data_IF_896246635927
#
_entry.id   IF_896246635927
#
_cell.length_a   1.000
_cell.length_b   1.000
_cell.length_c   1.000
_cell.angle_alpha   90.00
_cell.angle_beta   90.00
_cell.angle_gamma   90.00
#
_symmetry.space_group_name_H-M   'P 1'
#
loop_
_entity.id
_entity.type
_entity.pdbx_description
1 polymer ?
#
# COMPACT_ATOMS: atom_id res chain seq x y z
N UNK A 1 58.18 -5.86 62.70
CA UNK A 1 57.91 -6.98 61.38
C UNK A 1 55.99 -6.41 61.14
N UNK A 2 56.00 -5.68 60.20
CA UNK A 2 54.82 -4.94 59.89
C UNK A 2 54.31 -6.11 58.68
N UNK A 3 53.34 -6.67 58.38
CA UNK A 3 52.80 -7.28 57.72
C UNK A 3 51.80 -6.74 56.96
N UNK A 4 51.91 -6.22 55.59
CA UNK A 4 50.76 -5.45 54.82
C UNK A 4 49.95 -6.20 53.67
N UNK A 5 48.85 -5.68 54.33
CA UNK A 5 47.78 -6.41 54.04
C UNK A 5 46.94 -5.52 52.25
N UNK A 6 47.06 -6.46 51.29
CA UNK A 6 46.49 -5.93 49.84
C UNK A 6 45.41 -6.16 50.12
N UNK A 7 44.75 -5.41 49.97
CA UNK A 7 42.95 -5.42 49.29
C UNK A 7 42.78 -5.40 47.70
N UNK A 8 42.40 -6.55 47.18
CA UNK A 8 42.32 -6.43 45.47
C UNK A 8 40.68 -5.48 45.95
N UNK A 9 40.79 -4.62 45.49
CA UNK A 9 39.29 -4.38 44.96
C UNK A 9 39.04 -4.83 43.05
N UNK A 10 38.35 -5.92 43.64
CA UNK A 10 37.39 -6.22 42.33
C UNK A 10 36.26 -5.65 41.76
N UNK A 11 36.76 -4.70 40.41
CA UNK A 11 35.83 -3.97 39.59
C UNK A 11 34.58 -5.10 38.84
N UNK A 12 34.02 -5.08 39.42
CA UNK A 12 32.50 -5.95 38.40
C UNK A 12 32.18 -4.38 37.55
N UNK A 13 32.77 -4.79 36.19
CA UNK A 13 32.28 -3.43 35.04
C UNK A 13 30.57 -4.31 34.93
N UNK A 14 29.94 -3.69 35.10
CA UNK A 14 28.33 -3.97 34.57
C UNK A 14 28.40 -3.38 33.11
N UNK A 15 28.57 -4.88 32.20
CA UNK A 15 28.00 -4.37 30.78
C UNK A 15 26.39 -3.78 30.86
N UNK A 16 26.02 -2.66 30.97
CA UNK A 16 24.94 -2.21 30.40
C UNK A 16 24.59 -2.56 29.04
N UNK A 17 24.31 -3.85 28.19
CA UNK A 17 23.92 -3.73 27.43
C UNK A 17 22.50 -2.87 26.68
N UNK A 18 23.14 -1.84 26.08
CA UNK A 18 22.26 -0.22 25.73
C UNK A 18 21.11 -1.72 24.71
N UNK A 19 20.29 -1.64 25.34
CA UNK A 19 18.89 -1.90 24.16
C UNK A 19 18.85 -0.88 23.01
N UNK A 20 19.39 -1.06 22.25
CA UNK A 20 18.57 0.16 20.68
C UNK A 20 17.91 0.20 20.90
N UNK A 21 17.29 1.29 21.10
CA UNK A 21 15.41 1.38 20.99
C UNK A 21 15.69 2.37 20.20
N UNK A 22 15.64 0.98 18.45
CA UNK A 22 15.19 1.90 17.27
C UNK A 22 13.85 2.89 17.13
N UNK A 23 13.91 3.99 18.09
CA UNK A 23 13.21 5.10 17.49
C UNK A 23 12.46 4.98 16.17
N UNK A 24 11.51 4.04 16.30
CA UNK A 24 10.85 4.22 14.52
C UNK A 24 9.88 5.40 14.27
N UNK A 25 10.82 6.92 14.41
CA UNK A 25 10.08 7.29 13.96
C UNK A 25 9.86 8.38 12.72
N UNK A 26 9.26 7.46 11.92
CA UNK A 26 8.96 7.46 10.85
C UNK A 26 7.36 7.76 10.83
N UNK A 27 6.52 8.76 10.67
CA UNK A 27 5.26 8.82 10.66
C UNK A 27 4.58 7.54 9.88
N UNK A 28 3.47 7.13 10.99
CA UNK A 28 3.03 5.78 10.04
C UNK A 28 2.22 6.25 8.56
N UNK A 29 2.36 5.37 7.60
CA UNK A 29 2.19 5.70 6.52
C UNK A 29 0.72 5.63 6.22
N UNK A 30 -0.33 6.55 6.07
CA UNK A 30 -1.68 7.31 6.03
C UNK A 30 -2.28 6.08 4.87
N UNK A 31 -3.60 6.01 5.07
CA UNK A 31 -4.39 5.34 3.88
C UNK A 31 -4.15 6.29 2.69
N UNK A 32 -4.30 6.95 2.70
CA UNK A 32 -4.52 8.06 1.45
C UNK A 32 -2.91 8.04 1.02
N UNK A 33 -1.70 8.27 1.47
CA UNK A 33 -0.45 7.89 1.59
C UNK A 33 -0.04 6.74 0.48
N UNK A 34 -0.85 5.22 1.26
CA UNK A 34 -0.92 4.41 0.73
C UNK A 34 -1.64 4.03 -0.69
N UNK A 35 -2.72 4.64 -0.78
CA UNK A 35 -2.97 4.89 -2.14
C UNK A 35 -2.20 5.73 -3.29
N UNK A 36 -1.05 6.86 -2.68
CA UNK A 36 -0.90 7.42 -3.53
C UNK A 36 0.34 6.72 -4.31
N UNK A 37 0.84 6.01 -3.18
CA UNK A 37 2.07 5.00 -3.66
C UNK A 37 1.81 3.92 -4.94
N UNK A 38 0.38 3.21 -4.52
CA UNK A 38 -0.55 2.34 -4.87
C UNK A 38 -0.11 2.83 -6.53
N UNK A 39 -0.44 4.44 -6.90
CA UNK A 39 -1.11 4.93 -8.14
C UNK A 39 0.09 4.42 -8.59
N UNK A 40 1.42 5.13 -7.90
CA UNK A 40 3.06 5.13 -9.03
C UNK A 40 3.20 3.86 -9.44
N UNK A 41 3.53 2.64 -8.40
CA UNK A 41 3.50 1.28 -8.75
C UNK A 41 2.37 0.82 -9.87
N UNK A 42 1.24 1.10 -9.84
CA UNK A 42 0.46 0.86 -11.27
C UNK A 42 1.01 1.87 -12.39
N UNK A 43 1.21 2.82 -12.42
CA UNK A 43 1.57 3.65 -13.50
C UNK A 43 2.61 3.35 -13.96
N UNK A 44 4.13 2.75 -13.04
CA UNK A 44 5.41 1.51 -13.41
C UNK A 44 5.59 0.47 -13.30
N UNK A 45 4.17 -0.32 -13.88
CA UNK A 45 3.42 -1.87 -13.64
C UNK A 45 4.14 -2.60 -13.01
N UNK A 46 4.58 -1.80 -11.68
CA UNK A 46 5.43 -2.73 -10.72
C UNK A 46 4.49 -3.77 -9.83
N UNK A 47 4.32 -5.02 -10.63
CA UNK A 47 3.66 -6.14 -9.92
C UNK A 47 4.12 -6.71 -8.68
N UNK A 48 5.77 -7.13 -8.25
CA UNK A 48 5.77 -7.30 -7.13
C UNK A 48 5.53 -6.31 -5.96
N UNK A 49 5.90 -4.88 -6.33
CA UNK A 49 4.91 -4.08 -5.24
C UNK A 49 3.47 -4.22 -5.54
N UNK A 50 2.77 -3.83 -6.42
CA UNK A 50 1.73 -4.04 -6.46
C UNK A 50 0.96 -5.54 -5.39
N UNK A 51 1.80 -6.40 -5.14
CA UNK A 51 0.82 -7.81 -5.29
C UNK A 51 1.23 -7.45 -3.31
N UNK A 52 2.68 -6.69 -3.19
CA UNK A 52 2.96 -6.30 -1.66
C UNK A 52 1.88 -5.72 -0.97
N UNK A 53 0.90 -4.61 -2.13
CA UNK A 53 0.38 -3.84 -1.45
C UNK A 53 -1.24 -4.25 -1.38
N UNK A 54 -1.10 -5.36 -1.55
CA UNK A 54 -3.01 -6.32 -1.36
C UNK A 54 -2.75 -6.84 0.09
N UNK A 55 -3.63 -6.72 0.70
CA UNK A 55 -4.05 -7.87 1.38
C UNK A 55 -4.99 -9.43 1.03
N UNK A 56 -4.15 -10.42 0.70
CA UNK A 56 -5.19 -11.20 -0.34
C UNK A 56 -6.31 -11.72 0.80
N UNK A 57 -7.20 -12.50 -0.04
CA UNK A 57 -7.75 -12.65 -1.43
C UNK A 57 -8.19 -10.76 -1.87
N UNK A 58 -7.89 -10.07 -2.84
CA UNK A 58 -8.69 -9.25 -2.67
C UNK A 58 -9.83 -9.31 -3.58
N UNK A 59 -10.69 -8.35 -3.38
CA UNK A 59 -12.01 -8.14 -3.44
C UNK A 59 -12.23 -7.51 -4.91
N UNK A 60 -12.81 -7.25 -5.65
CA UNK A 60 -13.34 -6.91 -7.03
C UNK A 60 -14.98 -7.17 -7.03
N UNK A 61 -15.85 -5.51 -6.70
CA UNK A 61 -17.09 -5.48 -7.38
C UNK A 61 -16.87 -4.94 -8.64
N UNK A 62 -17.93 -5.12 -9.52
CA UNK A 62 -18.26 -4.20 -10.41
C UNK A 62 -19.47 -3.64 -11.12
N UNK A 63 -20.43 -3.28 -10.86
CA UNK A 63 -21.75 -2.49 -10.65
C UNK A 63 -21.94 -4.63 -9.72
N UNK A 64 -23.15 -5.27 -10.42
CA UNK A 64 -23.26 -6.83 -9.95
C UNK A 64 -22.77 -8.02 -9.68
N UNK A 65 -21.47 -7.87 -10.70
CA UNK A 65 -19.93 -8.84 -11.22
C UNK A 65 -19.25 -8.55 -9.61
N UNK A 66 -18.71 -9.83 -9.30
CA UNK A 66 -17.79 -9.69 -8.87
C UNK A 66 -16.55 -10.78 -8.77
N UNK A 67 -15.45 -10.54 -8.29
CA UNK A 67 -14.46 -11.35 -8.22
C UNK A 67 -13.77 -11.01 -6.83
N UNK A 68 -12.66 -12.55 -6.68
CA UNK A 68 -12.14 -12.30 -5.70
C UNK A 68 -10.39 -13.25 -6.30
N UNK A 69 -9.61 -12.38 -6.03
CA UNK A 69 -8.11 -12.60 -6.92
C UNK A 69 -7.03 -12.91 -5.50
N UNK A 70 -6.33 -13.91 -5.72
CA UNK A 70 -5.39 -14.29 -4.29
C UNK A 70 -4.26 -13.19 -5.22
N UNK A 71 -3.76 -12.85 -6.31
CA UNK A 71 -2.70 -11.95 -6.31
C UNK A 71 -2.91 -11.33 -7.71
N UNK A 72 -2.30 -9.93 -8.00
CA UNK A 72 -2.85 -8.61 -8.65
C UNK A 72 -2.37 -9.07 -9.76
N UNK A 73 -1.67 -10.35 -10.83
CA UNK A 73 -1.36 -10.57 -11.56
C UNK A 73 -3.14 -11.19 -12.06
N UNK A 74 -3.63 -11.80 -11.27
CA UNK A 74 -5.09 -12.77 -11.68
C UNK A 74 -6.30 -10.93 -11.55
N UNK A 75 -5.81 -10.55 -11.27
CA UNK A 75 -6.94 -9.24 -11.34
C UNK A 75 -6.87 -7.83 -12.33
N UNK A 76 -5.40 -7.30 -12.69
CA UNK A 76 -4.96 -6.59 -13.88
C UNK A 76 -4.57 -7.26 -15.22
N UNK A 77 -4.87 -6.85 -15.98
CA UNK A 77 -3.76 -6.97 -17.21
C UNK A 77 -3.37 -5.91 -18.19
N UNK A 78 -2.11 -5.66 -17.57
CA UNK A 78 -1.60 -4.58 -17.92
C UNK A 78 -1.05 -4.48 -19.97
N UNK A 79 -0.87 -5.23 -20.53
CA UNK A 79 -0.67 -5.96 -21.53
C UNK A 79 -2.49 -5.52 -22.28
N UNK A 80 -3.60 -5.80 -22.46
CA UNK A 80 -4.49 -5.37 -22.48
C UNK A 80 -4.90 -4.18 -22.00
N UNK A 81 -4.58 -3.50 -21.27
CA UNK A 81 -4.67 -1.79 -20.96
C UNK A 81 -3.90 -1.12 -21.74
N UNK A 82 -2.55 -1.50 -22.07
CA UNK A 82 -1.94 -0.90 -23.12
C UNK A 82 -2.43 -0.99 -24.81
N UNK A 83 -2.79 -2.13 -25.09
CA UNK A 83 -3.36 -2.54 -26.37
C UNK A 83 -4.98 -1.29 -26.65
N UNK A 84 -5.49 -1.17 -24.79
CA UNK A 84 -6.67 -0.06 -25.12
C UNK A 84 -6.16 1.17 -25.30
N UNK A 85 -4.84 1.88 -25.24
CA UNK A 85 -4.68 3.10 -25.35
C UNK A 85 -3.96 3.52 -23.89
N UNK A 86 -4.18 3.33 -23.17
CA UNK A 86 -3.49 3.71 -21.70
C UNK A 86 -2.02 3.59 -21.89
N UNK A 87 -1.55 4.62 -21.49
CA UNK A 87 -0.28 4.94 -20.86
C UNK A 87 0.18 5.34 -19.39
N UNK A 88 -0.67 6.06 -18.71
CA UNK A 88 -0.41 6.01 -17.48
C UNK A 88 -1.70 6.80 -16.52
N UNK A 89 -2.22 6.74 -15.45
CA UNK A 89 -3.11 7.39 -14.93
C UNK A 89 -2.36 8.59 -13.73
N UNK A 90 -3.62 8.82 -13.79
CA UNK A 90 -3.08 10.58 -12.84
C UNK A 90 -4.44 10.72 -11.81
N UNK A 91 -4.35 10.81 -10.18
CA UNK A 91 -5.71 11.11 -8.72
C UNK A 91 -5.84 12.80 -9.31
N UNK A 92 -7.47 12.48 -9.59
CA UNK A 92 -8.65 13.69 -9.88
C UNK A 92 -8.46 14.07 -8.26
N UNK A 93 -8.79 12.88 -7.70
CA UNK A 93 -9.87 13.39 -6.36
C UNK A 93 -9.08 12.36 -5.21
N UNK A 94 -9.22 12.85 -3.90
CA UNK A 94 -9.38 11.34 -2.97
C UNK A 94 -10.17 11.85 -1.51
N UNK A 95 -11.12 11.22 -1.37
CA UNK A 95 -12.09 11.43 -0.26
C UNK A 95 -12.07 10.22 0.55
N UNK A 96 -11.60 10.42 2.04
CA UNK A 96 -11.74 9.57 3.28
C UNK A 96 -13.63 9.37 3.32
N UNK A 97 -13.98 8.43 3.08
CA UNK A 97 -15.23 7.84 3.51
C UNK A 97 -15.62 7.45 4.91
N UNK A 98 -14.10 6.86 5.11
CA UNK A 98 -14.56 6.33 6.96
C UNK A 98 -12.71 5.84 7.07
N UNK A 99 -12.49 6.10 8.35
CA UNK A 99 -11.38 5.97 8.74
C UNK A 99 -11.45 5.62 10.74
N UNK A 100 -10.58 4.09 10.45
CA UNK A 100 -10.39 3.99 12.21
C UNK A 100 -8.81 3.53 12.43
N UNK A 101 -8.82 2.96 13.12
CA UNK A 101 -7.32 2.35 13.67
C UNK A 101 -6.99 1.15 12.73
N UNK A 102 -7.96 -0.04 12.60
CA UNK A 102 -7.47 -0.65 11.58
C UNK A 102 -8.60 -0.99 10.15
N UNK A 103 -9.29 -0.32 9.74
CA UNK A 103 -9.87 -0.25 8.33
C UNK A 103 -10.11 1.33 7.93
N UNK A 104 -10.12 1.10 6.65
CA UNK A 104 -10.45 3.21 6.12
C UNK A 104 -10.98 2.31 4.93
N UNK A 105 -11.83 3.38 4.59
CA UNK A 105 -12.68 3.19 2.70
C UNK A 105 -12.19 5.16 2.25
N UNK A 106 -11.61 4.27 1.10
CA UNK A 106 -11.53 5.56 0.83
C UNK A 106 -11.84 5.76 -1.04
N UNK A 107 -13.06 7.03 -1.43
CA UNK A 107 -13.01 7.29 -2.76
C UNK A 107 -11.95 7.40 -3.45
N UNK A 108 -11.97 7.43 -4.52
CA UNK A 108 -10.87 7.48 -5.70
C UNK A 108 -10.81 7.85 -6.90
N UNK A 109 -11.22 9.32 -7.28
CA UNK A 109 -11.20 9.20 -9.02
C UNK A 109 -10.04 9.76 -9.33
N UNK A 110 -9.92 8.96 -11.02
CA UNK A 110 -8.60 9.26 -11.66
C UNK A 110 -8.77 9.09 -12.42
N UNK A 111 -8.44 9.51 -13.40
CA UNK A 111 -8.05 9.71 -15.09
C UNK A 111 -7.06 9.06 -15.95
N UNK A 112 -7.33 8.03 -16.89
CA UNK A 112 -6.32 7.79 -17.72
C UNK A 112 -6.09 8.35 -18.58
N UNK A 113 -4.91 7.97 -18.91
CA UNK A 113 -4.00 9.12 -20.38
C UNK A 113 -3.77 8.23 -21.56
N UNK A 114 -3.82 8.54 -22.68
CA UNK A 114 -2.39 8.07 -23.51
C UNK A 114 -1.60 8.50 -23.44
N UNK A 115 -0.40 8.35 -24.63
CA UNK A 115 0.77 8.49 -24.97
C UNK A 115 0.99 10.30 -25.19
N UNK A 116 -0.71 10.89 -26.03
CA UNK A 116 -0.39 12.20 -26.03
C UNK A 116 -1.25 13.13 -25.68
N UNK A 117 -1.27 12.28 -24.11
CA UNK A 117 -1.80 13.38 -22.83
C UNK A 117 -3.15 13.30 -23.12
N UNK A 118 -3.95 12.77 -23.96
CA UNK A 118 -5.37 12.89 -23.72
C UNK A 118 -5.92 12.04 -23.05
N UNK A 119 -7.12 12.53 -22.07
CA UNK A 119 -7.70 11.69 -21.55
C UNK A 119 -8.89 10.53 -21.92
N UNK A 120 -8.59 9.41 -22.04
CA UNK A 120 -9.21 8.16 -22.33
C UNK A 120 -10.41 7.17 -21.70
N UNK A 121 -10.00 8.00 -20.47
CA UNK A 121 -11.44 7.58 -19.42
C UNK A 121 -11.07 8.14 -17.90
N UNK A 122 -12.09 8.27 -17.00
CA UNK A 122 -11.93 9.08 -15.73
C UNK A 122 -12.77 7.88 -15.08
N UNK A 123 -12.40 7.57 -13.56
CA UNK A 123 -12.78 6.28 -12.85
C UNK A 123 -13.53 6.61 -11.38
N UNK A 124 -14.15 6.78 -10.91
CA UNK A 124 -14.41 6.39 -9.71
C UNK A 124 -14.64 5.36 -8.93
N UNK A 125 -13.49 4.69 -8.22
CA UNK A 125 -13.61 3.84 -7.08
C UNK A 125 -13.55 3.74 -5.47
N UNK A 126 -14.47 3.15 -4.67
CA UNK A 126 -14.34 3.09 -3.55
C UNK A 126 -13.47 2.53 -3.47
N UNK A 127 -12.11 2.27 -2.88
CA UNK A 127 -11.13 1.29 -2.30
C UNK A 127 -11.20 1.19 -0.38
N UNK A 128 -11.32 -0.44 -0.09
CA UNK A 128 -11.34 -0.75 1.04
C UNK A 128 -9.58 -0.84 1.76
N UNK A 129 -9.53 -0.48 2.78
CA UNK A 129 -8.04 -0.86 3.46
C UNK A 129 -8.12 -1.30 4.72
N UNK A 130 -6.98 -2.20 4.69
CA UNK A 130 -6.56 -2.81 5.81
C UNK A 130 -5.85 -2.38 6.85
N UNK A 131 -5.49 -2.41 7.97
CA UNK A 131 -4.50 -1.75 8.36
C UNK A 131 -3.73 -3.17 9.70
N UNK A 132 -2.90 -3.83 8.80
CA UNK A 132 -2.17 -5.42 8.60
C UNK A 132 -0.50 -4.66 9.92
N UNK A 133 -0.87 -5.00 10.69
CA UNK A 133 0.45 -4.92 11.94
C UNK A 133 0.95 -3.30 11.20
N UNK A 134 0.41 -2.42 11.57
CA UNK A 134 0.89 -0.70 11.60
C UNK A 134 1.21 -0.56 9.65
N UNK A 135 1.26 -1.83 8.96
CA UNK A 135 0.74 -1.20 7.21
C UNK A 135 -0.55 -1.27 6.72
N UNK A 136 -0.82 -0.24 6.12
CA UNK A 136 -2.43 0.09 5.21
C UNK A 136 -1.94 -0.94 4.04
N UNK A 137 -2.81 -1.73 3.77
CA UNK A 137 -3.06 -2.98 2.47
C UNK A 137 -4.15 -2.97 2.18
N UNK A 138 -4.27 -3.12 0.51
CA UNK A 138 -6.14 -3.08 -0.23
C UNK A 138 -6.56 -4.27 0.08
N UNK A 139 -7.33 -4.41 0.51
CA UNK A 139 -8.70 -5.22 0.83
C UNK A 139 -9.42 -5.77 -0.38
N UNK A 140 -10.24 -4.55 -1.05
CA UNK A 140 -11.13 -4.26 -1.82
C UNK A 140 -11.33 -3.49 -2.76
N UNK A 141 -11.93 -3.51 -3.57
CA UNK A 141 -12.22 -2.17 -4.46
C UNK A 141 -13.67 -2.64 -5.35
N UNK A 142 -14.30 -0.87 -5.06
CA UNK A 142 -15.78 -1.28 -5.73
C UNK A 142 -15.90 -0.27 -6.74
N UNK A 143 -16.39 -0.62 -7.87
CA UNK A 143 -17.19 0.37 -8.75
C UNK A 143 -18.71 0.26 -9.64
N UNK A 144 -19.24 0.94 -10.14
CA UNK A 144 -20.88 1.61 -9.97
C UNK A 144 -20.89 0.62 -11.59
N UNK A 145 -20.19 0.51 -12.56
CA UNK A 145 -19.93 -0.28 -14.05
C UNK A 145 -18.56 0.39 -14.85
N UNK A 146 -18.54 -0.69 -15.64
CA UNK A 146 -17.94 0.17 -16.41
C UNK A 146 -16.31 0.85 -16.40
N UNK A 147 -15.61 -0.56 -15.66
CA UNK A 147 -14.12 -0.75 -14.89
C UNK A 147 -13.38 -0.90 -16.10
N UNK A 148 -12.33 -0.51 -17.03
CA UNK A 148 -11.74 -1.76 -18.15
C UNK A 148 -10.40 -1.70 -17.39
N UNK A 149 -10.15 -2.93 -16.82
CA UNK A 149 -8.74 -3.05 -16.47
C UNK A 149 -7.81 -4.21 -17.27
N UNK A 150 -8.20 -3.80 -18.80
CA UNK A 150 -7.28 -4.94 -20.00
C UNK A 150 -8.08 -6.00 -19.81
N UNK A 151 -9.02 -6.87 -19.35
CA UNK A 151 -9.24 -7.72 -19.80
C UNK A 151 -10.68 -7.97 -20.30
N UNK A 152 -10.37 -7.49 -21.45
CA UNK A 152 -12.01 -7.13 -22.34
C UNK A 152 -11.67 -8.19 -23.73
#
# INVERSE_FOLDING_TARGET
>A
MKVLLFAILACFGVNALAEDHMDSDSPAVTPTETMSVYMDHFNNEDMEALNEMLEPPFFFLKGTDKGVYPTYEEFVDFQGLRNSGWSYSKIDSTEMIYEDPKTAMINWVFSRYDKDDNVTATQSVDYLLMNVNGVWKIKGAFTPTDFPMGQE
#
